data_IF_444000253908
#
_entry.id   IF_444000253908
#
_cell.length_a   1.000
_cell.length_b   1.000
_cell.length_c   1.000
_cell.angle_alpha   90.00
_cell.angle_beta   90.00
_cell.angle_gamma   90.00
#
_symmetry.space_group_name_H-M   'P 1'
#
loop_
_entity.id
_entity.type
_entity.pdbx_description
1 polymer ?
#
# COMPACT_ATOMS: atom_id res chain seq x y z
N UNK A 1 -3.05 -46.84 -16.49
CA UNK A 1 -1.81 -46.20 -15.93
C UNK A 1 -2.50 -45.39 -14.62
N UNK A 2 -2.21 -46.08 -13.13
CA UNK A 2 -2.73 -45.41 -12.36
C UNK A 2 -1.61 -44.06 -11.69
N UNK A 3 -2.45 -43.65 -12.02
CA UNK A 3 -1.39 -42.13 -11.17
C UNK A 3 -1.07 -41.93 -10.00
N UNK A 4 0.17 -42.18 -9.91
CA UNK A 4 0.19 -42.58 -8.17
C UNK A 4 0.33 -41.03 -7.77
N UNK A 5 -0.61 -40.82 -6.83
CA UNK A 5 -0.79 -39.57 -5.90
C UNK A 5 0.88 -39.49 -5.05
N UNK A 6 1.30 -38.47 -5.37
CA UNK A 6 2.59 -38.02 -4.31
C UNK A 6 1.79 -37.65 -3.27
N UNK A 7 2.62 -37.74 -2.20
CA UNK A 7 2.34 -37.29 -1.39
C UNK A 7 2.69 -35.44 -0.92
N UNK A 8 2.17 -34.64 -0.91
CA UNK A 8 1.67 -32.89 -0.50
C UNK A 8 2.34 -32.90 0.93
N UNK A 9 3.01 -31.83 0.74
CA UNK A 9 3.62 -31.29 2.25
C UNK A 9 3.86 -30.14 1.90
N UNK A 10 3.85 -29.13 3.23
CA UNK A 10 3.79 -27.75 3.31
C UNK A 10 4.95 -27.39 4.27
N UNK A 11 6.03 -26.62 3.55
CA UNK A 11 7.08 -25.66 4.55
C UNK A 11 6.50 -24.48 5.08
N UNK A 12 6.60 -24.21 6.57
CA UNK A 12 6.51 -22.94 7.12
C UNK A 12 7.36 -22.60 7.68
N UNK A 13 7.54 -21.01 8.01
CA UNK A 13 8.95 -20.36 8.53
C UNK A 13 8.06 -18.70 9.20
N UNK A 14 8.80 -18.67 10.23
CA UNK A 14 7.82 -17.39 10.47
C UNK A 14 9.37 -16.27 10.93
N UNK A 15 9.18 -15.23 10.80
CA UNK A 15 10.29 -13.95 11.34
C UNK A 15 9.69 -12.80 11.83
N UNK A 16 9.69 -12.05 12.95
CA UNK A 16 9.36 -11.40 13.39
C UNK A 16 10.32 -9.99 13.22
N UNK A 17 9.71 -8.94 13.32
CA UNK A 17 10.15 -7.28 12.48
C UNK A 17 9.38 -6.32 13.42
N UNK A 18 10.60 -5.30 13.99
CA UNK A 18 9.93 -4.41 14.75
C UNK A 18 8.79 -3.36 13.86
N UNK A 19 7.91 -3.80 13.43
CA UNK A 19 7.33 -3.06 12.31
C UNK A 19 5.79 -3.31 12.58
N UNK A 20 4.89 -1.94 12.32
CA UNK A 20 3.69 -2.22 12.22
C UNK A 20 2.62 -3.25 11.47
N UNK A 21 1.96 -3.64 11.89
CA UNK A 21 1.08 -5.14 10.91
C UNK A 21 0.63 -4.10 9.19
N UNK A 22 0.54 -2.58 9.52
CA UNK A 22 0.05 -2.50 7.93
C UNK A 22 1.08 -1.56 7.59
N UNK A 23 2.84 -1.42 7.55
CA UNK A 23 3.86 -1.38 6.85
C UNK A 23 4.02 -2.40 6.86
N UNK A 24 4.15 -3.39 7.58
CA UNK A 24 4.62 -5.05 6.93
C UNK A 24 3.81 -5.26 5.65
N UNK A 25 2.24 -5.47 6.02
CA UNK A 25 1.61 -6.06 4.85
C UNK A 25 1.71 -4.92 3.52
N UNK A 26 1.86 -3.31 3.90
CA UNK A 26 2.43 -2.47 2.54
C UNK A 26 3.56 -3.30 2.13
N UNK A 27 4.66 -3.47 2.54
CA UNK A 27 5.93 -3.79 1.93
C UNK A 27 5.63 -5.44 0.88
N UNK A 28 4.79 -6.10 1.59
CA UNK A 28 4.91 -7.32 1.30
C UNK A 28 3.53 -7.51 0.00
N UNK A 29 3.26 -6.45 -0.19
CA UNK A 29 2.43 -5.92 -1.51
C UNK A 29 2.76 -5.14 -2.52
N UNK A 30 3.24 -3.76 -2.03
CA UNK A 30 4.05 -3.08 -2.99
C UNK A 30 5.63 -3.25 -3.49
N UNK A 31 6.60 -3.80 -2.34
CA UNK A 31 7.54 -3.80 -2.67
C UNK A 31 8.11 -5.59 -2.99
N UNK A 32 7.69 -6.45 -3.11
CA UNK A 32 8.07 -7.80 -4.14
C UNK A 32 8.99 -7.56 -4.38
N UNK A 33 9.13 -7.16 -5.98
CA UNK A 33 10.77 -6.93 -6.73
C UNK A 33 12.20 -6.26 -5.20
N UNK A 34 11.81 -5.84 -4.50
CA UNK A 34 13.18 -5.49 -3.50
C UNK A 34 13.51 -6.36 -2.57
N UNK A 35 12.37 -7.49 -2.41
CA UNK A 35 12.67 -8.77 -1.48
C UNK A 35 12.48 -9.93 -2.16
N UNK A 36 12.26 -10.00 -3.12
CA UNK A 36 12.02 -11.62 -3.90
C UNK A 36 13.21 -11.57 -5.09
N UNK A 37 14.02 -12.81 -5.45
CA UNK A 37 15.61 -12.37 -6.01
C UNK A 37 15.01 -13.00 -7.21
N UNK A 38 14.52 -13.04 -8.08
CA UNK A 38 13.41 -13.28 -9.61
C UNK A 38 13.12 -11.96 -10.13
N UNK A 39 13.16 -11.74 -11.25
CA UNK A 39 12.33 -10.35 -12.06
C UNK A 39 10.91 -10.86 -11.60
N UNK A 40 10.39 -9.41 -11.33
CA UNK A 40 8.95 -9.54 -11.01
C UNK A 40 8.56 -8.29 -11.95
N UNK A 41 7.01 -8.96 -13.00
CA UNK A 41 6.34 -7.88 -13.31
C UNK A 41 5.05 -8.59 -13.49
N UNK A 42 4.19 -7.25 -13.06
CA UNK A 42 2.72 -7.63 -13.01
C UNK A 42 1.93 -6.62 -12.10
N UNK A 43 0.66 -7.48 -11.19
CA UNK A 43 -0.14 -6.69 -10.18
C UNK A 43 -0.29 -7.47 -9.30
N UNK A 44 0.50 -7.28 -7.92
CA UNK A 44 0.38 -8.23 -6.44
C UNK A 44 -0.53 -7.61 -5.76
N UNK A 45 -1.05 -6.73 -6.14
CA UNK A 45 -1.48 -5.58 -4.80
C UNK A 45 -3.18 -5.70 -5.21
N UNK A 46 -3.77 -6.27 -5.48
CA UNK A 46 -5.22 -6.41 -5.50
C UNK A 46 -5.73 -8.28 -5.76
N UNK A 47 -6.71 -7.92 -5.73
CA UNK A 47 -7.49 -10.06 -5.50
C UNK A 47 -7.90 -9.63 -6.80
N UNK A 48 -7.14 -10.85 -7.48
CA UNK A 48 -7.40 -11.33 -8.92
C UNK A 48 -6.50 -10.54 -10.01
N UNK A 49 -4.94 -9.85 -8.96
CA UNK A 49 -4.06 -9.39 -9.44
C UNK A 49 -2.95 -11.06 -9.94
N UNK A 50 -2.74 -10.48 -11.18
CA UNK A 50 -1.80 -11.80 -11.69
C UNK A 50 0.30 -11.42 -12.26
N UNK A 51 0.83 -11.68 -11.81
CA UNK A 51 2.42 -11.36 -11.80
C UNK A 51 3.20 -12.07 -11.73
N UNK A 52 4.14 -12.21 -12.64
CA UNK A 52 5.37 -13.37 -13.10
C UNK A 52 6.57 -13.11 -12.50
N UNK A 53 7.24 -14.38 -12.03
CA UNK A 53 8.52 -14.61 -11.63
C UNK A 53 9.11 -15.31 -12.58
N UNK A 54 10.50 -14.19 -12.88
CA UNK A 54 12.21 -15.23 -14.17
C UNK A 54 12.95 -15.14 -13.45
N UNK A 55 13.49 -16.05 -14.00
CA UNK A 55 15.20 -16.14 -13.14
C UNK A 55 15.65 -16.74 -15.04
N UNK A 56 15.81 -15.28 -15.85
CA UNK A 56 16.03 -15.90 -17.16
C UNK A 56 15.41 -15.85 -18.13
N UNK A 57 16.55 -17.70 -18.73
CA UNK A 57 15.42 -18.60 -19.31
C UNK A 57 15.10 -19.85 -18.45
N UNK A 58 15.75 -19.70 -17.66
CA UNK A 58 16.01 -20.65 -16.70
C UNK A 58 14.41 -21.18 -15.83
N UNK A 59 13.75 -20.16 -14.87
CA UNK A 59 12.60 -20.43 -14.83
C UNK A 59 11.42 -19.33 -14.43
N UNK A 60 10.29 -19.64 -14.74
CA UNK A 60 9.11 -19.01 -15.49
C UNK A 60 8.07 -19.37 -14.20
N UNK A 61 7.50 -18.58 -13.33
CA UNK A 61 6.28 -19.04 -12.62
C UNK A 61 5.27 -17.36 -12.77
N UNK A 62 4.29 -18.13 -13.14
CA UNK A 62 2.98 -17.03 -12.95
C UNK A 62 1.88 -17.61 -11.47
N UNK A 63 1.82 -16.53 -11.31
CA UNK A 63 0.91 -16.03 -10.19
C UNK A 63 -0.29 -15.20 -9.98
N UNK A 64 -1.33 -15.78 -9.12
CA UNK A 64 -2.33 -15.22 -9.06
C UNK A 64 -2.75 -14.95 -7.93
N UNK A 65 -3.23 -13.82 -7.30
CA UNK A 65 -3.36 -13.25 -5.90
C UNK A 65 -4.96 -13.50 -5.61
N UNK A 66 -5.14 -14.92 -5.25
CA UNK A 66 -6.20 -15.33 -4.36
C UNK A 66 -7.23 -15.07 -3.29
N UNK A 67 -6.32 -14.57 -1.78
CA UNK A 67 -6.46 -14.09 -0.96
C UNK A 67 -6.07 -12.86 -1.08
N UNK A 68 -6.69 -11.70 0.08
CA UNK A 68 -6.09 -10.72 -0.10
C UNK A 68 -6.74 -10.05 1.03
N UNK A 69 -6.59 -10.22 2.62
CA UNK A 69 -7.08 -9.66 3.44
C UNK A 69 -6.08 -8.62 4.47
N UNK A 70 -6.32 -7.46 4.12
CA UNK A 70 -5.19 -6.28 4.95
C UNK A 70 -5.48 -6.48 5.97
N UNK A 71 -3.60 -6.17 6.16
CA UNK A 71 -2.93 -6.46 7.64
C UNK A 71 -2.96 -7.51 8.14
N UNK A 72 -3.70 -8.71 7.47
CA UNK A 72 -3.75 -9.89 7.75
C UNK A 72 -3.15 -11.74 7.14
N UNK A 73 -3.53 -11.16 5.90
CA UNK A 73 -3.36 -12.46 4.93
C UNK A 73 -3.09 -12.21 3.45
N UNK A 74 -2.19 -13.01 2.82
CA UNK A 74 -2.35 -12.89 1.71
C UNK A 74 -1.60 -14.38 0.99
N UNK A 75 -2.50 -14.36 -0.03
CA UNK A 75 -2.40 -15.67 -0.64
C UNK A 75 -2.24 -15.67 -2.19
N UNK A 76 -0.80 -16.22 -2.95
CA UNK A 76 -0.51 -16.70 -4.15
C UNK A 76 -1.19 -17.87 -4.42
N UNK A 77 -1.17 -17.96 -5.45
CA UNK A 77 -1.76 -19.67 -6.30
C UNK A 77 -0.91 -19.34 -7.21
N UNK A 78 0.36 -20.31 -7.75
CA UNK A 78 0.91 -20.62 -8.95
C UNK A 78 -0.14 -21.04 -10.14
N UNK A 79 -0.15 -20.49 -10.86
CA UNK A 79 -1.05 -21.14 -11.91
C UNK A 79 -0.55 -21.45 -13.13
N UNK A 80 0.64 -21.61 -13.44
CA UNK A 80 1.72 -21.70 -14.05
C UNK A 80 3.13 -21.17 -13.81
N UNK A 81 4.00 -22.94 -14.40
CA UNK A 81 5.24 -22.90 -14.03
C UNK A 81 5.78 -24.00 -14.76
N UNK A 82 7.32 -23.50 -14.92
CA UNK A 82 8.23 -24.57 -15.60
C UNK A 82 9.45 -23.92 -15.09
N UNK A 83 10.29 -25.08 -14.85
CA UNK A 83 12.21 -25.23 -14.32
C UNK A 83 12.72 -25.56 -15.43
N UNK A 84 12.76 -24.52 -16.47
CA UNK A 84 13.64 -26.01 -17.64
C UNK A 84 15.05 -26.96 -17.52
N UNK A 85 15.70 -26.50 -16.75
CA UNK A 85 16.90 -27.48 -15.97
C UNK A 85 16.27 -29.01 -15.72
N UNK A 86 14.82 -29.08 -15.58
CA UNK A 86 14.54 -30.33 -15.34
C UNK A 86 13.06 -30.45 -15.88
N UNK A 87 12.06 -29.59 -15.96
CA UNK A 87 11.10 -29.26 -16.04
C UNK A 87 9.86 -29.33 -15.07
N UNK A 88 10.75 -29.47 -14.32
CA UNK A 88 9.74 -29.15 -13.04
C UNK A 88 8.88 -28.17 -12.74
N UNK A 89 7.85 -28.17 -12.43
CA UNK A 89 6.84 -28.08 -12.12
C UNK A 89 5.57 -27.49 -10.88
N UNK A 90 5.94 -26.05 -10.26
CA UNK A 90 4.75 -25.70 -9.15
C UNK A 90 3.67 -25.68 -9.45
N UNK A 91 3.14 -25.64 -10.51
CA UNK A 91 1.20 -24.96 -10.57
C UNK A 91 0.53 -25.76 -10.00
N UNK A 92 -0.21 -25.28 -8.74
CA UNK A 92 -1.41 -25.59 -8.07
C UNK A 92 -0.73 -25.40 -6.67
N UNK A 93 0.32 -25.11 -6.19
CA UNK A 93 0.85 -24.58 -5.07
C UNK A 93 0.68 -23.18 -4.95
N UNK A 94 0.79 -23.25 -3.63
CA UNK A 94 0.41 -21.73 -2.63
C UNK A 94 1.39 -21.22 -1.76
N UNK A 95 1.81 -20.15 -1.91
CA UNK A 95 2.03 -18.78 -1.38
C UNK A 95 1.25 -18.07 -0.39
N UNK A 96 1.58 -18.59 1.18
CA UNK A 96 0.78 -18.15 1.97
C UNK A 96 1.78 -17.45 3.02
N UNK A 97 0.90 -15.57 3.36
CA UNK A 97 1.79 -14.83 4.01
C UNK A 97 0.11 -14.68 4.95
N UNK A 98 0.87 -14.96 6.51
CA UNK A 98 -0.06 -14.45 7.77
C UNK A 98 0.21 -13.85 8.55
N UNK A 99 0.06 -12.41 8.93
CA UNK A 99 0.42 -11.35 9.86
C UNK A 99 -0.34 -11.82 11.12
N UNK A 100 0.50 -11.70 12.32
CA UNK A 100 0.07 -11.94 13.88
C UNK A 100 0.62 -10.18 14.41
N UNK A 101 0.07 -9.61 15.18
CA UNK A 101 0.72 -8.61 16.08
C UNK A 101 1.71 -9.29 17.63
N UNK A 102 2.47 -8.70 17.79
CA UNK A 102 3.44 -8.75 18.98
C UNK A 102 3.83 -8.20 19.30
N UNK A 103 3.06 -7.23 20.28
CA UNK A 103 3.20 -6.13 20.89
C UNK A 103 3.68 -5.07 20.06
N UNK A 104 4.63 -4.21 20.01
CA UNK A 104 4.97 -3.54 19.01
C UNK A 104 5.81 -4.43 17.53
N UNK A 105 6.34 -5.84 17.33
CA UNK A 105 6.37 -6.20 16.77
C UNK A 105 5.28 -6.75 15.86
N UNK A 106 5.61 -7.52 14.58
CA UNK A 106 4.87 -7.94 13.39
C UNK A 106 5.38 -9.32 13.30
N UNK A 107 5.20 -10.42 13.75
CA UNK A 107 4.98 -11.99 13.29
C UNK A 107 4.65 -12.17 12.20
N UNK A 108 5.44 -12.33 10.96
CA UNK A 108 5.20 -12.71 9.21
C UNK A 108 5.53 -14.40 9.31
N UNK A 109 4.49 -15.22 9.10
CA UNK A 109 4.01 -16.53 9.19
C UNK A 109 4.14 -16.86 7.77
N UNK A 110 5.32 -17.46 6.65
CA UNK A 110 5.13 -17.80 5.23
C UNK A 110 4.88 -19.20 5.28
N UNK A 111 3.90 -19.65 4.79
CA UNK A 111 3.40 -20.97 4.45
C UNK A 111 3.93 -21.66 2.87
N UNK A 112 4.60 -22.51 2.55
CA UNK A 112 4.79 -23.00 0.91
C UNK A 112 3.44 -24.42 1.09
N UNK A 113 2.66 -24.44 0.77
CA UNK A 113 1.58 -25.35 0.46
C UNK A 113 1.23 -25.94 -0.47
N UNK A 114 1.45 -27.35 -0.60
CA UNK A 114 1.53 -28.30 -1.86
C UNK A 114 2.41 -28.64 -2.66
N UNK A 115 3.71 -28.68 -1.93
CA UNK A 115 4.95 -29.07 -2.52
C UNK A 115 5.18 -31.02 -2.24
N UNK A 116 5.31 -30.99 -3.82
CA UNK A 116 5.55 -32.54 -4.02
C UNK A 116 6.93 -33.27 -3.52
N UNK A 117 7.15 -34.18 -3.04
CA UNK A 117 8.06 -34.45 -1.99
C UNK A 117 9.08 -35.18 -2.65
N UNK A 118 9.17 -35.86 -3.66
CA UNK A 118 10.38 -35.71 -4.31
C UNK A 118 11.37 -34.87 -4.49
N UNK A 119 12.66 -35.08 -4.14
CA UNK A 119 13.93 -34.31 -4.09
C UNK A 119 13.90 -32.49 -3.89
N UNK A 120 12.63 -32.45 -4.17
CA UNK A 120 12.48 -30.52 -3.96
C UNK A 120 12.25 -30.21 -2.84
N UNK A 121 12.25 -31.18 -1.89
CA UNK A 121 11.27 -30.70 -0.75
C UNK A 121 12.60 -29.43 0.37
N UNK A 122 13.91 -30.48 0.46
CA UNK A 122 14.69 -29.88 0.82
C UNK A 122 15.66 -28.67 0.12
N UNK A 123 15.21 -28.46 -1.49
CA UNK A 123 15.99 -27.74 -2.08
C UNK A 123 15.07 -26.23 -1.87
N UNK A 124 13.45 -26.80 -1.55
CA UNK A 124 12.49 -25.27 -1.52
C UNK A 124 12.20 -24.90 0.00
N UNK A 125 12.41 -25.60 0.68
CA UNK A 125 13.08 -25.35 2.18
C UNK A 125 13.96 -24.28 2.38
N UNK A 126 15.35 -24.56 1.42
CA UNK A 126 16.72 -23.91 1.36
C UNK A 126 16.23 -22.40 0.72
N UNK A 127 15.50 -22.09 -0.14
CA UNK A 127 14.69 -21.33 -1.40
C UNK A 127 14.50 -20.56 -0.11
N UNK A 128 12.97 -21.05 0.41
CA UNK A 128 12.40 -20.58 0.60
C UNK A 128 13.21 -19.60 2.44
N UNK A 129 13.74 -20.16 2.94
CA UNK A 129 14.62 -19.99 4.17
C UNK A 129 15.28 -18.60 3.72
N UNK A 130 16.00 -18.17 2.46
CA UNK A 130 17.07 -17.28 2.18
C UNK A 130 15.94 -16.47 1.55
N UNK A 131 14.88 -16.55 0.94
CA UNK A 131 14.02 -15.70 0.92
C UNK A 131 13.01 -14.88 2.09
N UNK A 132 13.02 -15.71 2.65
CA UNK A 132 12.30 -15.51 4.23
C UNK A 132 12.81 -14.87 5.17
N UNK A 133 13.90 -15.91 5.32
CA UNK A 133 14.79 -15.43 6.85
C UNK A 133 16.09 -14.42 6.62
N UNK A 134 16.32 -14.14 5.20
CA UNK A 134 17.65 -13.63 4.87
C UNK A 134 17.06 -12.41 4.04
N UNK A 135 16.38 -12.51 2.97
CA UNK A 135 16.11 -11.23 2.04
C UNK A 135 14.47 -10.66 2.40
N UNK A 136 13.88 -11.21 2.83
CA UNK A 136 12.66 -10.12 3.23
C UNK A 136 13.10 -9.91 4.70
N UNK A 137 13.21 -10.57 5.81
CA UNK A 137 13.69 -10.16 6.70
C UNK A 137 14.52 -9.02 6.77
N UNK A 138 15.73 -8.56 6.01
CA UNK A 138 16.90 -7.99 5.81
C UNK A 138 15.96 -7.11 5.05
N UNK A 139 15.40 -7.25 4.22
CA UNK A 139 14.39 -5.83 3.60
C UNK A 139 13.42 -5.13 4.68
N UNK A 140 12.79 -5.94 5.36
CA UNK A 140 11.86 -5.38 6.31
C UNK A 140 12.45 -4.91 7.80
N UNK A 141 13.49 -5.07 7.95
CA UNK A 141 14.88 -4.93 8.97
C UNK A 141 15.54 -3.12 8.13
N UNK A 142 15.91 -3.46 7.66
CA UNK A 142 16.58 -2.57 6.55
C UNK A 142 15.92 -1.63 6.27
N UNK A 143 14.90 -2.05 5.43
CA UNK A 143 13.65 -0.95 5.32
C UNK A 143 13.78 -0.11 6.55
N UNK A 144 14.72 0.75 6.50
CA UNK A 144 14.55 2.00 7.71
C UNK A 144 13.13 1.61 8.67
N UNK A 145 13.97 1.84 10.04
CA UNK A 145 13.32 2.21 11.64
C UNK A 145 12.72 3.71 10.50
N UNK A 146 11.28 3.65 10.00
CA UNK A 146 11.34 4.71 9.10
C UNK A 146 12.04 6.21 9.92
N UNK A 147 12.93 6.56 8.66
CA UNK A 147 13.08 7.64 9.37
C UNK A 147 11.86 8.54 9.72
N UNK A 148 11.98 9.01 11.14
CA UNK A 148 10.66 9.18 11.46
C UNK A 148 9.71 10.24 10.76
N UNK A 149 8.72 9.55 9.85
CA UNK A 149 7.89 9.52 9.38
C UNK A 149 7.33 10.93 9.27
N UNK A 150 8.57 12.09 8.87
CA UNK A 150 8.45 13.47 9.01
C UNK A 150 7.12 14.21 8.44
N UNK A 151 6.76 13.36 7.27
CA UNK A 151 5.20 13.83 6.50
C UNK A 151 4.44 14.73 7.24
N UNK A 152 4.02 15.40 6.83
CA UNK A 152 2.82 16.56 7.83
C UNK A 152 1.53 15.80 7.36
N UNK A 153 1.20 15.62 9.08
CA UNK A 153 0.28 14.73 9.81
C UNK A 153 -0.85 16.25 10.46
N UNK A 154 -1.96 15.53 10.37
CA UNK A 154 -3.45 16.12 11.43
C UNK A 154 -4.53 15.62 11.64
N UNK A 155 -5.27 15.32 12.81
CA UNK A 155 -6.42 14.58 12.74
C UNK A 155 -7.79 15.43 13.71
N UNK A 156 -8.68 15.67 13.14
CA UNK A 156 -9.68 15.47 13.30
C UNK A 156 -10.85 14.66 14.03
N UNK A 157 -11.59 14.96 14.62
CA UNK A 157 -12.76 14.08 15.27
C UNK A 157 -13.90 15.22 14.95
N UNK A 158 -15.19 13.97 14.54
CA UNK A 158 -16.50 14.50 13.75
C UNK A 158 -17.82 13.42 14.38
N UNK A 159 -18.74 14.01 14.68
CA UNK A 159 -20.27 13.58 15.39
C UNK A 159 -20.55 13.01 14.62
N UNK A 160 -20.26 12.62 13.36
CA UNK A 160 -20.84 11.50 12.02
C UNK A 160 -20.14 10.87 11.91
N UNK A 161 -21.11 9.71 11.56
CA UNK A 161 -20.60 8.08 10.92
C UNK A 161 -19.77 8.08 10.11
N UNK A 162 -18.91 7.37 9.52
CA UNK A 162 -17.91 6.87 8.80
C UNK A 162 -18.33 6.81 7.08
N UNK A 163 -19.45 6.87 6.88
CA UNK A 163 -19.72 7.25 5.25
C UNK A 163 -20.37 8.24 5.13
N UNK A 164 -20.97 9.06 6.37
CA UNK A 164 -20.92 10.99 5.66
C UNK A 164 -19.39 11.50 5.76
N UNK A 165 -18.59 11.03 6.35
CA UNK A 165 -16.95 11.57 6.15
C UNK A 165 -16.75 11.50 5.04
N UNK A 166 -16.84 10.21 4.89
CA UNK A 166 -16.06 9.31 3.66
C UNK A 166 -16.85 10.22 2.18
N UNK A 167 -18.03 10.35 2.48
CA UNK A 167 -18.57 11.12 0.98
C UNK A 167 -18.10 12.53 1.17
N UNK A 168 -17.82 13.46 2.40
CA UNK A 168 -17.43 14.53 2.01
C UNK A 168 -16.21 14.80 2.06
N UNK A 169 -15.61 14.11 2.22
CA UNK A 169 -14.05 14.04 1.24
C UNK A 169 -13.64 13.48 0.02
N UNK A 170 -14.36 13.16 -0.79
CA UNK A 170 -14.69 13.43 -1.92
C UNK A 170 -15.05 14.77 -2.30
N UNK A 171 -15.77 15.35 -2.21
CA UNK A 171 -16.88 16.76 -2.18
C UNK A 171 -15.80 17.72 -2.26
N UNK A 172 -14.06 17.59 -2.93
CA UNK A 172 -13.22 18.48 -2.85
C UNK A 172 -13.63 19.60 -2.50
N UNK A 173 -14.62 19.95 -4.38
CA UNK A 173 -15.06 21.72 -4.31
C UNK A 173 -15.64 22.36 -2.83
N UNK A 174 -16.33 21.64 -2.12
CA UNK A 174 -17.12 21.86 -1.51
C UNK A 174 -16.16 22.39 0.13
N UNK A 175 -14.79 22.04 -0.13
CA UNK A 175 -14.04 22.24 1.45
C UNK A 175 -12.61 22.29 0.97
N UNK A 176 -12.15 22.16 -0.15
CA UNK A 176 -10.98 22.35 -0.13
C UNK A 176 -10.29 23.83 -1.44
N UNK A 177 -11.18 24.02 -2.54
CA UNK A 177 -10.87 25.02 -3.63
C UNK A 177 -12.07 25.21 -3.85
N UNK A 178 -12.65 26.35 -4.19
CA UNK A 178 -13.84 26.32 -5.41
C UNK A 178 -12.90 26.46 -7.00
N UNK A 179 -11.51 26.47 -7.08
CA UNK A 179 -11.28 26.30 -8.34
C UNK A 179 -10.68 24.94 -8.72
N UNK A 180 -11.97 24.19 -8.68
CA UNK A 180 -11.54 22.77 -8.86
C UNK A 180 -12.32 22.32 -9.96
N UNK A 181 -11.27 21.49 -10.87
CA UNK A 181 -11.71 20.67 -12.25
C UNK A 181 -11.45 19.15 -12.23
N UNK A 182 -12.52 18.49 -13.25
CA UNK A 182 -12.24 16.80 -12.89
C UNK A 182 -13.17 16.38 -11.92
N UNK A 183 -12.72 15.26 -11.52
CA UNK A 183 -13.83 14.15 -10.90
C UNK A 183 -12.39 13.61 -9.43
N UNK A 184 -13.07 13.33 -8.34
CA UNK A 184 -12.48 13.29 -6.96
C UNK A 184 -13.41 11.82 -5.96
N UNK A 185 -14.41 11.25 -7.03
CA UNK A 185 -15.53 10.47 -6.32
C UNK A 185 -14.69 8.75 -5.91
N UNK A 186 -14.04 8.21 -7.26
CA UNK A 186 -14.34 6.67 -7.93
C UNK A 186 -12.24 6.64 -8.01
N UNK A 187 -12.10 5.64 -7.86
CA UNK A 187 -10.37 5.31 -8.52
C UNK A 187 -10.25 5.68 -9.82
N UNK A 188 -9.16 5.86 -9.75
CA UNK A 188 -8.76 6.61 -11.28
C UNK A 188 -8.98 8.04 -11.72
N UNK A 189 -10.14 8.37 -11.02
CA UNK A 189 -10.62 10.06 -11.57
C UNK A 189 -9.56 10.70 -10.93
N UNK A 190 -9.23 11.83 -11.98
CA UNK A 190 -8.28 12.91 -11.71
C UNK A 190 -9.14 13.91 -11.44
N UNK A 191 -8.38 15.07 -10.38
CA UNK A 191 -8.65 16.52 -10.13
C UNK A 191 -7.90 17.69 -10.25
N UNK A 192 -8.14 18.43 -10.49
CA UNK A 192 -6.90 19.95 -10.38
C UNK A 192 -7.42 20.82 -9.88
N UNK A 193 -6.68 21.22 -8.57
CA UNK A 193 -6.50 22.56 -7.66
C UNK A 193 -5.82 23.42 -8.63
N UNK A 194 -6.09 24.81 -8.99
CA UNK A 194 -5.73 25.96 -9.45
C UNK A 194 -5.74 27.21 -8.47
N UNK A 195 -4.84 27.75 -7.92
CA UNK A 195 -4.78 29.12 -7.65
C UNK A 195 -4.20 29.87 -8.50
N UNK A 196 -4.47 30.84 -9.46
CA UNK A 196 -3.71 31.60 -10.25
C UNK A 196 -2.67 32.30 -9.44
N UNK A 197 -1.02 32.07 -9.97
CA UNK A 197 0.05 33.00 -9.80
C UNK A 197 -0.16 32.70 -8.12
N UNK A 198 -0.29 31.33 -7.89
CA UNK A 198 0.43 30.45 -6.14
C UNK A 198 0.27 29.18 -6.28
N UNK A 199 -0.48 28.34 -6.78
CA UNK A 199 -0.61 26.89 -6.75
C UNK A 199 -1.64 26.26 -7.86
N UNK A 200 -0.66 25.01 -8.17
CA UNK A 200 -1.43 24.30 -9.30
C UNK A 200 -0.78 22.86 -8.50
N UNK A 201 -2.07 22.12 -8.76
CA UNK A 201 -1.46 20.43 -8.72
C UNK A 201 -2.80 20.01 -9.04
N UNK A 202 -2.08 18.75 -9.31
CA UNK A 202 -3.23 17.25 -10.44
C UNK A 202 -3.51 16.16 -9.92
N UNK A 203 -4.04 15.89 -9.25
CA UNK A 203 -4.18 14.83 -7.89
C UNK A 203 -5.04 13.55 -8.96
N UNK A 204 -4.53 12.39 -8.44
CA UNK A 204 -5.20 10.74 -9.20
C UNK A 204 -5.75 10.21 -7.86
N UNK A 205 -6.89 9.59 -7.86
CA UNK A 205 -7.42 8.33 -7.00
C UNK A 205 -6.89 7.61 -6.79
N UNK A 206 -5.63 7.02 -6.60
CA UNK A 206 -5.22 5.95 -6.77
C UNK A 206 -5.81 4.79 -5.26
N UNK A 207 -6.53 5.05 -4.15
CA UNK A 207 -6.66 3.83 -3.54
C UNK A 207 -7.84 4.45 -3.47
N UNK A 208 -9.26 3.63 -3.29
CA UNK A 208 -10.12 4.28 -2.58
C UNK A 208 -11.09 3.19 -1.88
N UNK A 209 -10.81 2.78 -0.18
CA UNK A 209 -11.53 1.61 0.73
C UNK A 209 -13.16 2.46 1.14
N UNK A 210 -14.02 1.64 0.62
CA UNK A 210 -15.33 2.79 1.32
C UNK A 210 -15.30 3.08 2.69
N UNK A 211 -15.52 4.50 3.30
CA UNK A 211 -15.74 4.61 4.81
C UNK A 211 -14.23 4.15 5.17
N UNK A 212 -13.05 4.00 4.91
CA UNK A 212 -11.76 3.85 5.95
C UNK A 212 -10.95 4.43 5.04
N UNK A 213 -10.40 4.40 4.13
CA UNK A 213 -9.64 5.16 3.34
C UNK A 213 -9.57 5.57 2.03
N UNK A 214 -9.17 6.37 1.69
CA UNK A 214 -8.87 7.72 0.57
C UNK A 214 -7.40 8.10 0.06
N UNK A 215 -6.63 7.83 -0.89
CA UNK A 215 -5.34 8.51 -1.46
C UNK A 215 -5.66 8.88 -2.44
N UNK A 216 -4.89 9.99 -2.64
CA UNK A 216 -4.75 11.23 -3.60
C UNK A 216 -3.05 10.94 -4.40
N UNK A 217 -2.81 10.86 -5.56
CA UNK A 217 -1.30 10.71 -5.64
C UNK A 217 -1.31 12.21 -6.30
N UNK A 218 -0.17 13.12 -6.08
CA UNK A 218 -0.17 14.41 -6.66
C UNK A 218 0.98 13.97 -8.05
N UNK A 219 0.12 14.05 -9.10
CA UNK A 219 0.70 13.98 -10.75
C UNK A 219 1.41 14.48 -11.21
N UNK A 220 1.41 15.82 -10.83
CA UNK A 220 2.24 17.15 -11.21
C UNK A 220 1.80 17.99 -10.16
N UNK A 221 2.67 19.33 -10.07
CA UNK A 221 2.46 20.44 -8.96
C UNK A 221 3.12 21.32 -10.19
N UNK A 222 2.67 22.35 -9.71
CA UNK A 222 3.57 23.99 -9.40
C UNK A 222 2.98 24.85 -8.22
N UNK A 223 3.96 25.18 -7.22
CA UNK A 223 4.16 26.31 -6.34
C UNK A 223 5.19 27.41 -6.60
N UNK A 224 4.36 28.25 -7.42
CA UNK A 224 5.09 29.53 -7.99
C UNK A 224 5.78 30.56 -7.44
N UNK A 225 5.36 30.45 -5.79
CA UNK A 225 6.30 30.55 -4.33
C UNK A 225 7.63 30.45 -4.09
N UNK A 226 7.83 29.10 -4.39
CA UNK A 226 9.11 28.39 -4.30
C UNK A 226 9.98 29.02 -5.18
N UNK A 227 11.79 28.87 -5.17
CA UNK A 227 12.64 29.48 -5.77
C UNK A 227 13.68 28.17 -6.23
N UNK A 228 13.65 26.98 -5.32
CA UNK A 228 14.43 26.30 -5.80
C UNK A 228 13.91 24.80 -6.26
N UNK A 229 12.66 24.09 -6.22
CA UNK A 229 11.81 23.29 -7.17
C UNK A 229 10.32 23.53 -6.98
N UNK A 230 9.81 24.03 -7.82
CA UNK A 230 8.49 24.85 -7.74
C UNK A 230 7.62 23.29 -7.80
N UNK A 231 7.94 21.90 -8.12
CA UNK A 231 7.28 20.63 -8.09
C UNK A 231 7.53 19.90 -6.85
N UNK A 232 7.61 20.77 -5.86
CA UNK A 232 7.83 19.86 -4.40
C UNK A 232 6.59 18.91 -3.97
N UNK A 233 5.69 19.13 -4.34
CA UNK A 233 4.28 17.89 -4.34
C UNK A 233 4.18 16.82 -5.08
N UNK A 234 4.75 16.90 -6.28
CA UNK A 234 4.78 16.26 -7.47
C UNK A 234 5.59 15.11 -7.05
N UNK A 235 4.51 13.53 -7.15
CA UNK A 235 5.04 12.30 -6.49
C UNK A 235 4.62 12.28 -5.01
N UNK A 236 3.94 13.36 -4.24
CA UNK A 236 3.80 13.08 -2.75
C UNK A 236 2.35 12.11 -2.91
N UNK A 237 1.80 12.00 -1.38
CA UNK A 237 0.21 11.15 -1.36
C UNK A 237 -0.31 12.18 -0.19
N UNK A 238 -1.47 11.82 -0.13
CA UNK A 238 -2.39 12.64 0.58
C UNK A 238 -3.47 11.58 0.81
N UNK A 239 -3.84 11.49 2.14
CA UNK A 239 -4.19 10.23 2.72
C UNK A 239 -5.25 10.38 3.66
N UNK A 240 -6.14 10.20 3.79
CA UNK A 240 -7.40 10.03 4.71
C UNK A 240 -7.93 8.95 5.24
N UNK A 241 -7.26 8.82 6.51
CA UNK A 241 -7.69 7.19 6.73
C UNK A 241 -9.08 7.89 7.96
N UNK A 242 -10.26 6.36 8.04
CA UNK A 242 -11.17 6.96 8.77
C UNK A 242 -11.40 5.89 9.72
N UNK A 243 -11.31 6.14 11.08
CA UNK A 243 -11.90 5.27 11.45
C UNK A 243 -12.82 5.65 12.70
N UNK A 244 -13.61 5.07 13.15
CA UNK A 244 -14.88 4.99 13.93
C UNK A 244 -14.58 4.96 15.40
N UNK A 245 -14.88 5.91 16.10
CA UNK A 245 -14.59 6.11 17.77
C UNK A 245 -15.94 6.65 18.65
N UNK A 246 -16.59 5.54 18.81
CA UNK A 246 -17.62 5.50 20.10
C UNK A 246 -18.40 6.30 19.67
N UNK A 247 -19.17 6.64 18.98
CA UNK A 247 -20.20 6.95 18.47
C UNK A 247 -19.65 8.29 16.88
N UNK A 248 -18.67 8.69 17.44
CA UNK A 248 -17.49 9.66 16.65
C UNK A 248 -17.10 8.95 15.61
N UNK A 249 -16.29 9.74 14.73
CA UNK A 249 -15.33 9.45 13.80
C UNK A 249 -13.75 9.77 14.00
N UNK A 250 -12.65 9.27 13.46
CA UNK A 250 -11.70 9.84 13.69
C UNK A 250 -11.11 10.19 12.29
N UNK A 251 -10.80 11.06 11.76
CA UNK A 251 -10.34 11.39 10.53
C UNK A 251 -8.46 11.27 10.59
N UNK A 252 -7.81 11.28 10.43
CA UNK A 252 -6.33 11.17 10.08
C UNK A 252 -6.02 11.60 8.77
N UNK A 253 -4.98 12.41 8.53
CA UNK A 253 -4.94 13.00 7.44
C UNK A 253 -3.37 12.98 7.36
N UNK A 254 -2.89 12.82 6.02
CA UNK A 254 -1.28 12.43 6.48
C UNK A 254 -0.85 13.46 4.90
N UNK A 255 0.05 14.37 4.42
CA UNK A 255 0.76 14.54 3.01
C UNK A 255 2.27 13.57 3.34
N UNK A 256 1.94 12.61 2.83
CA UNK A 256 3.17 11.25 2.47
C UNK A 256 4.23 12.65 1.59
N UNK A 257 5.38 12.78 1.73
CA UNK A 257 6.70 13.71 1.00
C UNK A 257 6.65 15.10 1.54
N UNK A 258 5.30 15.53 2.16
CA UNK A 258 5.48 16.63 2.75
C UNK A 258 6.61 16.74 4.35
N UNK A 259 7.82 17.23 3.97
CA UNK A 259 9.13 17.22 5.13
C UNK A 259 9.35 18.26 5.30
N UNK A 260 10.10 18.39 6.91
CA UNK A 260 10.57 19.37 6.89
C UNK A 260 11.39 20.11 6.09
N UNK A 261 12.34 19.44 5.61
CA UNK A 261 13.34 19.79 4.71
C UNK A 261 13.09 20.37 3.17
N UNK A 262 11.66 19.98 2.80
CA UNK A 262 11.18 20.57 1.57
C UNK A 262 11.23 22.36 1.90
N UNK A 263 11.31 22.86 0.95
CA UNK A 263 11.02 24.56 0.92
C UNK A 263 9.60 24.98 1.44
N UNK A 264 8.52 24.13 0.53
CA UNK A 264 7.24 24.66 0.59
C UNK A 264 6.59 24.24 2.29
N UNK A 265 7.45 23.00 2.94
CA UNK A 265 7.22 22.59 4.40
C UNK A 265 6.07 23.54 5.44
N UNK A 266 6.66 24.84 5.64
CA UNK A 266 5.76 25.65 6.89
C UNK A 266 4.94 26.53 6.38
N UNK A 267 4.66 26.47 5.21
CA UNK A 267 3.51 27.24 4.26
C UNK A 267 2.47 26.55 4.11
N UNK A 268 3.04 25.15 3.54
CA UNK A 268 1.84 23.94 3.21
C UNK A 268 1.17 23.42 4.47
N UNK A 269 2.13 23.35 5.38
CA UNK A 269 1.90 22.62 6.92
C UNK A 269 0.62 23.83 7.01
N UNK A 270 0.73 25.15 7.41
CA UNK A 270 -0.52 25.98 7.86
C UNK A 270 -1.71 25.99 6.87
N UNK A 271 -1.52 25.60 5.37
CA UNK A 271 -2.50 25.76 4.78
C UNK A 271 -3.23 24.15 4.54
N UNK A 272 -1.85 23.41 5.17
CA UNK A 272 -3.28 22.28 5.24
C UNK A 272 -3.85 22.18 6.94
N UNK A 273 -3.44 22.11 7.62
CA UNK A 273 -4.27 22.80 9.20
C UNK A 273 -5.80 23.95 8.68
N UNK A 274 -5.10 24.48 8.41
CA UNK A 274 -6.61 25.90 7.80
C UNK A 274 -7.45 24.98 7.11
N UNK A 275 -7.42 24.26 5.74
CA UNK A 275 -8.54 23.03 4.74
C UNK A 275 -8.90 22.14 5.74
N UNK A 276 -7.79 21.33 6.43
CA UNK A 276 -8.25 20.41 7.42
C UNK A 276 -9.41 20.57 8.67
N UNK A 277 -8.51 21.43 9.60
CA UNK A 277 -9.25 21.38 10.92
C UNK A 277 -10.10 22.72 10.76
N UNK A 278 -10.62 23.15 9.83
CA UNK A 278 -11.61 24.32 9.82
C UNK A 278 -12.67 24.15 8.52
N UNK A 279 -11.70 23.86 7.10
CA UNK A 279 -12.91 23.75 6.13
C UNK A 279 -13.17 22.59 5.89
N UNK A 280 -12.46 21.86 6.04
CA UNK A 280 -13.20 20.31 5.99
C UNK A 280 -13.85 19.69 7.41
N UNK A 281 -13.58 20.24 8.57
CA UNK A 281 -14.27 20.05 9.65
C UNK A 281 -15.70 20.25 9.47
N UNK A 282 -15.71 22.19 9.17
CA UNK A 282 -17.18 23.25 9.41
C UNK A 282 -18.09 21.98 8.26
N UNK A 283 -17.53 21.88 6.78
CA UNK A 283 -18.23 21.03 5.89
C UNK A 283 -18.98 19.58 6.25
N UNK A 284 -18.08 18.91 7.02
CA UNK A 284 -18.63 17.66 7.73
C UNK A 284 -19.35 17.57 8.59
N UNK A 285 -19.36 18.75 9.28
CA UNK A 285 -20.28 18.97 10.94
C UNK A 285 -21.25 20.14 10.38
N UNK A 286 -21.44 20.92 10.24
CA UNK A 286 -22.56 21.99 9.69
C UNK A 286 -22.77 21.93 7.92
N UNK A 287 -21.87 21.36 7.22
CA UNK A 287 -22.39 21.41 5.19
C UNK A 287 -21.96 22.52 5.14
N UNK A 288 -21.46 23.43 5.99
CA UNK A 288 -21.04 25.30 5.55
C UNK A 288 -19.62 24.89 4.26
N UNK A 289 -19.81 25.25 3.32
CA UNK A 289 -19.29 25.64 1.74
C UNK A 289 -18.00 26.48 1.99
N UNK A 290 -17.02 26.52 1.37
CA UNK A 290 -16.06 27.66 1.15
C UNK A 290 -16.59 28.57 -0.19
#
# INVERSE_FOLDING_TARGET
METQAYAKASYTVSIEVEKSLQDVFNHLIYDVSKYWPEEFEGESTKLNGEFVFRTGDSHYSKNKVVELVPNKKMVWLVTESIRKTDNFDWTGTKMIFELTPKGDNTEVKFTYDGIILENEYERLVQVCDMVIKDLLYSFLASAENKKEDKSFKTTIEVSKPPQEVFNAIKEVSKWWSKDFEGNSSKLNDEFIICHPGRHFSRQKLVEVVPNKRIVWLVTDSVLDWLEKDQHEWTNTRMIFEISPNGGKTIIYFSHEGLIPEKECYERCQQGWDMVIKERLFDYIVDGKTI
#
